data_IF_169491261919
#
_entry.id   IF_169491261919
#
_cell.length_a   1.000
_cell.length_b   1.000
_cell.length_c   1.000
_cell.angle_alpha   90.00
_cell.angle_beta   90.00
_cell.angle_gamma   90.00
#
_symmetry.space_group_name_H-M   'P 1'
#
loop_
_entity.id
_entity.type
_entity.pdbx_description
1 polymer ?
#
# COMPACT_ATOMS: atom_id res chain seq x y z
N UNK A 1 -2.31 -28.40 20.96
CA UNK A 1 -2.23 -26.65 21.42
C UNK A 1 -1.91 -26.76 20.20
N UNK A 2 -2.21 -26.42 18.71
CA UNK A 2 -2.25 -25.75 17.06
C UNK A 2 -2.58 -24.54 17.40
N UNK A 3 -1.93 -23.15 16.56
CA UNK A 3 -2.17 -22.35 16.60
C UNK A 3 -3.02 -22.20 15.12
N UNK A 4 -3.73 -22.11 14.83
CA UNK A 4 -4.26 -21.72 13.12
C UNK A 4 -3.64 -20.10 12.80
N UNK A 5 -2.75 -20.23 12.16
CA UNK A 5 -2.35 -18.99 11.23
C UNK A 5 -3.68 -18.03 11.05
N UNK A 6 -3.80 -16.45 11.61
CA UNK A 6 -4.71 -15.88 11.05
C UNK A 6 -4.43 -15.47 9.23
N UNK A 7 -5.18 -15.95 8.70
CA UNK A 7 -5.72 -15.88 7.39
C UNK A 7 -6.41 -14.24 7.27
N UNK A 8 -5.50 -13.32 6.95
CA UNK A 8 -6.43 -11.75 7.01
C UNK A 8 -7.51 -12.65 5.74
N UNK A 9 -9.21 -12.00 6.01
CA UNK A 9 -9.75 -11.86 5.66
C UNK A 9 -9.61 -10.68 4.51
N UNK A 10 -9.07 -10.93 3.20
CA UNK A 10 -9.21 -9.43 2.53
C UNK A 10 -10.33 -9.37 1.24
N UNK A 11 -11.27 -10.35 1.51
CA UNK A 11 -12.38 -10.44 0.70
C UNK A 11 -13.99 -10.38 1.15
N UNK A 12 -14.05 -9.35 2.47
CA UNK A 12 -15.29 -9.33 2.85
C UNK A 12 -15.84 -7.57 2.36
N UNK A 13 -15.86 -7.07 0.93
CA UNK A 13 -16.43 -6.19 0.24
C UNK A 13 -17.70 -7.16 -0.16
N UNK A 14 -18.97 -6.89 0.64
CA UNK A 14 -20.64 -7.45 0.31
C UNK A 14 -20.69 -6.24 -0.45
N UNK A 15 -20.84 -6.91 -1.39
CA UNK A 15 -21.42 -6.08 -2.32
C UNK A 15 -22.85 -4.97 -1.91
N UNK A 16 -22.41 -3.79 -2.09
CA UNK A 16 -23.19 -2.67 -1.76
C UNK A 16 -24.22 -2.56 -2.34
N UNK A 17 -25.53 -3.06 -1.77
CA UNK A 17 -26.87 -3.24 -2.04
C UNK A 17 -27.14 -1.50 -2.02
N UNK A 18 -27.44 -0.88 -3.94
CA UNK A 18 -27.73 0.29 -3.67
C UNK A 18 -29.33 0.73 -3.28
N UNK A 19 -29.72 -0.35 -3.44
CA UNK A 19 -31.34 -0.24 -2.75
C UNK A 19 -31.68 0.19 -1.30
N UNK A 20 -30.57 -1.02 -0.41
CA UNK A 20 -30.39 -0.93 0.88
C UNK A 20 -29.38 0.78 1.47
N UNK A 21 -28.78 1.10 0.69
CA UNK A 21 -28.00 2.34 0.47
C UNK A 21 -28.92 3.86 0.24
N UNK A 22 -29.79 3.98 -0.48
CA UNK A 22 -30.69 4.63 -1.09
C UNK A 22 -31.82 4.53 0.11
N UNK A 23 -32.51 3.79 0.55
CA UNK A 23 -33.06 4.12 1.91
C UNK A 23 -32.74 4.34 2.69
N UNK A 24 -31.43 4.18 3.37
CA UNK A 24 -30.82 4.67 4.34
C UNK A 24 -30.43 5.97 3.94
N UNK A 25 -30.44 6.93 2.92
CA UNK A 25 -30.13 8.21 3.13
C UNK A 25 -31.21 8.90 2.37
N UNK A 26 -32.44 7.82 2.45
CA UNK A 26 -33.85 8.83 2.28
C UNK A 26 -34.03 9.04 3.34
N UNK A 27 -34.16 8.18 4.60
CA UNK A 27 -34.67 7.70 6.18
C UNK A 27 -33.55 9.15 6.37
N UNK A 28 -32.16 9.67 6.15
CA UNK A 28 -31.41 10.11 7.01
C UNK A 28 -31.76 11.46 6.55
N UNK A 29 -32.05 11.68 5.33
CA UNK A 29 -32.79 12.94 4.98
C UNK A 29 -34.54 13.38 5.44
N UNK A 30 -35.46 12.63 5.18
CA UNK A 30 -36.46 12.84 5.74
C UNK A 30 -36.48 12.84 7.42
N UNK A 31 -35.43 12.40 7.99
CA UNK A 31 -35.07 12.69 9.68
C UNK A 31 -34.18 14.42 9.72
N UNK A 32 -33.97 14.80 8.94
CA UNK A 32 -33.53 16.16 8.94
C UNK A 32 -34.35 17.56 8.64
N UNK A 33 -35.57 16.58 7.46
CA UNK A 33 -36.75 17.46 7.27
C UNK A 33 -37.62 17.72 7.97
N UNK A 34 -37.80 16.25 9.00
CA UNK A 34 -38.88 16.25 10.25
C UNK A 34 -39.82 15.73 9.30
N UNK A 35 -39.69 15.35 8.41
CA UNK A 35 -41.36 14.55 7.99
C UNK A 35 -41.82 13.63 8.56
N UNK A 36 -43.19 13.60 8.81
CA UNK A 36 -43.83 12.18 9.49
C UNK A 36 -43.42 10.51 9.47
N UNK A 37 -43.73 10.13 10.20
CA UNK A 37 -42.89 8.62 10.18
C UNK A 37 -43.97 7.88 9.25
N UNK A 38 -43.50 8.06 8.09
CA UNK A 38 -44.59 7.11 7.23
C UNK A 38 -44.02 6.69 6.03
N UNK A 39 -44.53 4.88 5.80
CA UNK A 39 -43.74 4.57 4.64
C UNK A 39 -42.84 2.72 5.71
N UNK A 40 -42.41 2.44 4.36
CA UNK A 40 -41.39 1.16 4.69
C UNK A 40 -41.09 1.04 6.59
N UNK A 41 -41.34 0.02 6.88
CA UNK A 41 -40.66 -0.54 8.39
C UNK A 41 -39.24 -0.32 8.19
N UNK A 42 -38.51 -0.59 7.44
CA UNK A 42 -37.30 -0.87 6.97
C UNK A 42 -36.85 1.21 7.22
N UNK A 43 -37.06 1.86 6.74
CA UNK A 43 -37.08 2.96 6.87
C UNK A 43 -37.21 3.65 8.31
N UNK A 44 -38.17 3.18 8.77
CA UNK A 44 -38.71 3.51 9.97
C UNK A 44 -37.65 3.19 11.37
N UNK A 45 -36.88 1.89 11.13
CA UNK A 45 -35.85 1.77 11.76
C UNK A 45 -34.28 2.46 11.60
N UNK A 46 -34.28 2.96 9.87
CA UNK A 46 -32.87 3.51 9.55
C UNK A 46 -33.12 5.11 10.03
N UNK A 47 -34.78 5.79 10.48
CA UNK A 47 -34.65 6.84 10.94
C UNK A 47 -34.63 6.48 12.41
N UNK A 48 -34.51 5.75 13.12
CA UNK A 48 -34.54 5.61 14.90
C UNK A 48 -32.67 5.63 14.68
N UNK A 49 -31.91 4.57 14.01
CA UNK A 49 -30.83 4.68 13.81
C UNK A 49 -30.15 6.47 13.90
N UNK A 50 -30.70 6.80 13.03
CA UNK A 50 -29.95 7.94 12.34
C UNK A 50 -30.10 8.78 13.64
N UNK A 51 -31.31 8.95 14.30
CA UNK A 51 -31.57 9.98 15.88
C UNK A 51 -30.60 9.11 16.61
N UNK A 52 -30.63 8.01 17.04
CA UNK A 52 -29.53 7.78 17.82
C UNK A 52 -27.94 8.24 17.52
N UNK A 53 -27.43 8.15 16.06
CA UNK A 53 -26.23 8.33 15.93
C UNK A 53 -26.32 9.88 15.68
N UNK A 54 -27.05 10.94 16.04
CA UNK A 54 -27.17 12.27 15.76
C UNK A 54 -26.90 12.67 17.36
N UNK A 55 -27.96 12.04 18.47
CA UNK A 55 -27.66 12.11 19.75
C UNK A 55 -25.77 12.51 20.01
N UNK A 56 -25.58 13.76 20.41
CA UNK A 56 -24.72 14.01 21.29
C UNK A 56 -24.22 13.06 22.05
N UNK A 57 -23.16 12.14 22.09
CA UNK A 57 -22.37 11.62 23.12
C UNK A 57 -22.15 12.32 24.42
N UNK A 58 -22.84 11.86 25.39
CA UNK A 58 -23.05 12.35 26.79
C UNK A 58 -21.43 12.87 27.20
N UNK A 59 -20.51 12.03 26.96
CA UNK A 59 -18.90 12.15 27.13
C UNK A 59 -18.42 13.70 26.40
N UNK A 60 -18.36 14.54 27.36
CA UNK A 60 -17.15 15.90 26.55
C UNK A 60 -16.24 15.49 26.28
N UNK A 61 -15.67 15.88 24.57
CA UNK A 61 -14.26 15.52 24.60
C UNK A 61 -13.59 16.36 25.24
N UNK A 62 -12.20 15.23 25.30
CA UNK A 62 -10.93 16.05 26.12
C UNK A 62 -10.86 17.21 25.24
N UNK A 63 -10.28 18.16 26.35
CA UNK A 63 -10.00 19.75 25.62
C UNK A 63 -8.73 19.60 24.91
N UNK A 64 -8.01 18.65 24.93
CA UNK A 64 -6.46 18.34 23.89
C UNK A 64 -7.25 17.51 22.46
N UNK A 65 -8.32 17.17 22.34
CA UNK A 65 -8.34 16.00 21.39
C UNK A 65 -8.36 16.23 20.01
N UNK A 66 -8.35 17.53 20.01
CA UNK A 66 -8.16 18.42 18.26
C UNK A 66 -6.58 18.32 18.45
N UNK A 67 -5.65 18.26 19.05
CA UNK A 67 -4.37 18.59 18.94
C UNK A 67 -3.73 17.21 19.07
N UNK A 68 -4.30 15.89 19.77
CA UNK A 68 -4.00 14.98 19.68
C UNK A 68 -4.18 14.22 18.54
N UNK A 69 -5.42 14.51 18.23
CA UNK A 69 -5.97 13.95 16.53
C UNK A 69 -4.98 14.48 15.59
N UNK A 70 -4.77 15.62 15.47
CA UNK A 70 -3.79 16.45 14.62
C UNK A 70 -2.62 15.86 14.57
N UNK A 71 -2.08 15.74 15.62
CA UNK A 71 -0.49 14.80 15.81
C UNK A 71 -0.36 13.73 15.23
N UNK A 72 -1.86 12.93 15.80
CA UNK A 72 -1.55 11.31 15.07
C UNK A 72 -1.38 11.22 13.59
N UNK A 73 -2.77 12.09 13.52
CA UNK A 73 -2.54 12.53 11.76
C UNK A 73 -1.55 12.57 10.98
N UNK A 74 -0.55 14.01 11.87
CA UNK A 74 1.17 14.34 11.22
C UNK A 74 1.84 13.07 11.47
N UNK A 75 1.68 12.54 12.02
CA UNK A 75 3.08 11.49 12.71
C UNK A 75 2.07 10.45 11.04
N UNK A 76 1.22 9.67 11.27
CA UNK A 76 0.99 9.04 10.03
C UNK A 76 1.81 8.82 8.77
N UNK A 77 1.07 10.40 8.23
CA UNK A 77 1.36 11.28 6.88
C UNK A 77 3.02 11.01 6.66
N UNK A 78 3.54 11.67 7.99
CA UNK A 78 5.54 11.85 8.01
C UNK A 78 5.51 10.93 7.81
N UNK A 79 5.13 9.24 8.89
CA UNK A 79 5.57 7.84 8.60
C UNK A 79 5.27 7.46 6.78
N UNK A 80 4.28 7.58 6.42
CA UNK A 80 4.28 7.19 5.52
C UNK A 80 4.43 7.57 4.19
N UNK A 81 4.62 9.03 4.06
CA UNK A 81 5.91 10.08 3.38
C UNK A 81 7.49 9.08 3.00
N UNK A 82 7.91 8.45 4.15
CA UNK A 82 8.85 8.49 4.06
C UNK A 82 9.14 6.96 3.60
N UNK A 83 8.01 5.79 3.95
CA UNK A 83 8.03 4.71 3.43
C UNK A 83 8.01 4.71 1.92
N UNK A 84 6.91 5.69 1.67
CA UNK A 84 7.12 5.94 -0.33
C UNK A 84 8.06 6.57 -0.37
N UNK A 85 8.98 7.25 0.18
CA UNK A 85 10.35 7.84 -0.92
C UNK A 85 11.04 6.59 -0.51
N UNK A 86 11.25 5.58 0.42
CA UNK A 86 12.18 4.59 0.39
C UNK A 86 11.73 3.89 -0.84
N UNK A 87 10.46 3.28 -1.06
CA UNK A 87 10.00 2.77 -2.05
C UNK A 87 10.37 3.39 -2.95
N UNK A 88 9.80 3.97 -3.32
CA UNK A 88 10.33 4.94 -4.87
C UNK A 88 11.69 4.96 -5.21
N UNK A 89 12.36 4.88 -3.97
CA UNK A 89 14.15 5.08 -4.45
C UNK A 89 14.65 3.80 -4.75
N UNK A 90 14.10 3.00 -4.10
CA UNK A 90 14.20 1.73 -4.19
C UNK A 90 13.82 1.19 -5.77
N UNK A 91 12.78 1.21 -6.09
CA UNK A 91 12.21 1.33 -7.56
C UNK A 91 12.69 1.84 -8.57
N UNK A 92 13.10 2.83 -8.09
CA UNK A 92 14.67 3.71 -9.53
C UNK A 92 16.16 2.96 -9.43
N UNK A 93 16.04 2.37 -8.06
CA UNK A 93 17.51 1.37 -8.40
C UNK A 93 17.29 0.44 -8.89
N UNK A 94 16.08 -0.35 -9.06
CA UNK A 94 15.77 -1.81 -9.69
C UNK A 94 15.55 -1.40 -10.77
N UNK A 95 14.99 -0.44 -11.36
CA UNK A 95 14.77 0.12 -12.88
C UNK A 95 16.36 0.20 -13.49
N UNK A 96 17.15 1.06 -12.68
CA UNK A 96 18.22 1.35 -13.11
C UNK A 96 19.11 0.22 -13.55
N UNK A 97 19.42 -0.91 -12.68
CA UNK A 97 19.84 -2.52 -12.22
C UNK A 97 19.56 -2.80 -13.93
N UNK A 98 17.98 -2.78 -13.99
CA UNK A 98 17.24 -3.84 -15.38
C UNK A 98 17.90 -3.06 -16.31
N UNK A 99 17.60 -1.63 -16.84
CA UNK A 99 18.31 -0.83 -17.90
C UNK A 99 19.65 -1.19 -17.82
N UNK A 100 20.69 -1.08 -16.58
CA UNK A 100 22.13 -1.68 -16.93
C UNK A 100 22.86 -2.81 -17.17
N UNK A 101 21.41 -3.58 -17.05
CA UNK A 101 21.77 -4.99 -17.38
C UNK A 101 21.20 -5.64 -19.07
N UNK A 102 20.15 -4.61 -19.16
CA UNK A 102 19.78 -4.50 -20.77
C UNK A 102 20.97 -3.78 -21.77
N UNK A 103 21.73 -2.97 -21.21
CA UNK A 103 22.61 -2.60 -22.17
C UNK A 103 24.53 -3.19 -22.27
N UNK A 104 24.19 -3.67 -20.86
CA UNK A 104 25.36 -4.96 -21.26
C UNK A 104 25.05 -6.01 -22.05
N UNK A 105 23.71 -6.47 -21.93
CA UNK A 105 23.40 -7.53 -22.83
C UNK A 105 23.93 -6.94 -24.14
N UNK A 106 23.01 -6.19 -24.39
CA UNK A 106 22.89 -5.32 -26.14
C UNK A 106 24.84 -4.95 -26.32
N UNK A 107 25.31 -4.68 -25.54
CA UNK A 107 26.69 -4.40 -25.73
C UNK A 107 27.54 -5.63 -26.03
N UNK A 108 27.13 -6.68 -25.04
CA UNK A 108 27.59 -8.22 -25.03
C UNK A 108 27.37 -8.87 -26.73
N UNK A 109 26.19 -8.61 -26.82
CA UNK A 109 25.43 -9.34 -28.42
C UNK A 109 25.66 -8.43 -29.06
N UNK A 110 25.83 -7.34 -29.12
CA UNK A 110 26.38 -6.93 -30.72
C UNK A 110 27.89 -6.69 -30.69
N UNK A 111 28.81 -6.19 -29.64
CA UNK A 111 29.96 -5.78 -29.41
C UNK A 111 31.06 -6.72 -29.59
N UNK A 112 30.34 -7.96 -29.00
CA UNK A 112 31.48 -9.14 -29.30
C UNK A 112 32.38 -9.69 -30.79
N UNK A 113 31.67 -9.41 -31.92
CA UNK A 113 32.10 -9.32 -33.49
C UNK A 113 32.56 -8.36 -33.80
N UNK A 114 32.64 -6.97 -33.31
CA UNK A 114 33.13 -5.47 -33.75
C UNK A 114 34.54 -5.32 -32.83
N UNK A 115 34.38 -5.36 -31.41
CA UNK A 115 35.58 -4.78 -31.01
C UNK A 115 36.77 -5.14 -30.33
N UNK A 116 36.37 -6.79 -30.48
CA UNK A 116 37.65 -7.88 -29.98
C UNK A 116 37.35 -9.43 -30.46
N UNK A 117 38.31 -9.02 -31.25
CA UNK A 117 38.25 -10.33 -31.86
C UNK A 117 38.99 -11.59 -30.80
N UNK A 118 38.21 -11.50 -29.63
CA UNK A 118 38.35 -12.67 -28.48
C UNK A 118 37.85 -13.93 -29.51
N UNK A 119 38.94 -14.90 -30.06
CA UNK A 119 38.91 -16.05 -29.88
C UNK A 119 38.77 -16.81 -28.83
N UNK A 120 38.46 -16.23 -27.60
CA UNK A 120 38.14 -16.73 -26.11
C UNK A 120 37.00 -16.93 -25.74
N UNK A 121 36.46 -18.27 -26.03
CA UNK A 121 35.03 -19.28 -26.15
C UNK A 121 33.89 -18.49 -24.64
N UNK A 122 33.22 -19.52 -25.39
CA UNK A 122 31.81 -19.29 -24.52
C UNK A 122 31.96 -18.57 -22.89
N UNK A 123 32.98 -19.47 -21.97
CA UNK A 123 33.48 -19.32 -21.03
C UNK A 123 33.17 -17.79 -20.46
N UNK A 124 34.12 -16.87 -21.19
CA UNK A 124 34.26 -15.18 -20.38
C UNK A 124 32.79 -14.72 -20.61
N UNK A 125 31.85 -15.04 -21.40
CA UNK A 125 30.47 -14.64 -21.37
C UNK A 125 29.73 -15.10 -19.81
N UNK A 126 29.86 -16.40 -19.84
CA UNK A 126 29.52 -16.46 -18.16
C UNK A 126 30.05 -16.03 -17.34
N UNK A 127 31.44 -15.65 -17.45
CA UNK A 127 32.49 -15.35 -16.40
C UNK A 127 31.43 -13.78 -16.19
N UNK A 128 31.41 -12.80 -17.16
CA UNK A 128 30.55 -11.76 -16.62
C UNK A 128 29.60 -11.95 -16.92
N UNK A 129 28.84 -12.69 -16.69
CA UNK A 129 27.27 -12.88 -16.61
C UNK A 129 27.24 -13.09 -15.01
N UNK A 130 28.19 -13.91 -14.36
CA UNK A 130 28.23 -14.50 -13.66
C UNK A 130 28.60 -12.90 -11.89
N UNK A 131 29.47 -11.97 -12.34
CA UNK A 131 29.92 -11.12 -12.07
C UNK A 131 29.02 -10.29 -11.68
N UNK A 132 27.91 -9.81 -12.59
CA UNK A 132 27.07 -9.12 -12.69
C UNK A 132 25.36 -9.81 -12.51
N UNK A 133 25.42 -10.75 -11.85
CA UNK A 133 24.54 -11.48 -10.82
C UNK A 133 24.64 -12.06 -9.77
N UNK A 134 26.49 -11.90 -9.21
CA UNK A 134 26.86 -11.95 -8.10
C UNK A 134 26.89 -10.23 -7.43
N UNK A 135 26.81 -9.34 -8.17
CA UNK A 135 26.82 -7.81 -7.74
C UNK A 135 25.58 -7.59 -7.79
N UNK A 136 24.72 -7.59 -8.59
CA UNK A 136 23.41 -7.92 -7.98
C UNK A 136 22.61 -8.11 -6.67
N UNK A 137 23.69 -9.28 -6.59
CA UNK A 137 23.19 -10.47 -5.27
C UNK A 137 23.54 -9.42 -4.07
N UNK A 138 25.02 -9.20 -3.99
CA UNK A 138 25.75 -8.25 -2.96
C UNK A 138 24.79 -6.59 -2.61
N UNK A 139 24.23 -6.46 -4.12
CA UNK A 139 23.71 -5.10 -3.45
C UNK A 139 22.33 -5.65 -2.90
N UNK A 140 21.76 -6.45 -2.89
CA UNK A 140 20.47 -6.93 -2.81
C UNK A 140 20.56 -6.99 -0.89
N UNK A 141 21.59 -7.87 -0.63
CA UNK A 141 21.83 -8.89 0.58
C UNK A 141 22.55 -7.25 1.10
N UNK A 142 23.38 -6.41 0.72
CA UNK A 142 23.96 -5.39 1.48
C UNK A 142 22.63 -4.23 1.90
N UNK A 143 21.51 -4.40 1.44
CA UNK A 143 20.33 -3.52 1.57
C UNK A 143 19.86 -4.22 2.64
N UNK A 144 19.78 -5.68 3.05
CA UNK A 144 19.19 -5.93 4.38
C UNK A 144 20.05 -5.89 5.61
N UNK A 145 21.47 -6.02 5.29
CA UNK A 145 21.78 -6.02 6.80
C UNK A 145 21.97 -4.57 7.62
N UNK A 146 21.75 -3.49 6.77
CA UNK A 146 21.57 -1.94 6.67
C UNK A 146 20.30 -1.76 7.78
N UNK A 147 19.22 -3.15 7.58
CA UNK A 147 18.15 -2.86 8.46
C UNK A 147 18.11 -3.50 9.91
N UNK A 148 18.87 -3.98 10.27
CA UNK A 148 19.29 -5.08 11.60
C UNK A 148 20.76 -4.42 12.40
N UNK A 149 21.28 -2.90 11.63
CA UNK A 149 22.29 -2.64 12.66
C UNK A 149 22.03 -1.36 13.31
N UNK A 150 20.41 -1.00 13.27
CA UNK A 150 19.89 0.61 14.43
C UNK A 150 19.12 0.18 15.15
N UNK A 151 19.29 -1.19 15.99
CA UNK A 151 19.11 -1.46 17.86
C UNK A 151 19.67 -0.73 18.61
#
# INVERSE_FOLDING_TARGET
MNRRPHEHDQDDATPIDEREWALQEQALEDERRGTPPTGDPRRLHYRVLARRLRALPDAALPSNFAWETAQAVERRARAEARAFARFRRRLYVAFALVYASCLLLVVALSGIDAVLPLRGGSSLRWVVALFACVGVSLLLRGGERRKTGSE
#
